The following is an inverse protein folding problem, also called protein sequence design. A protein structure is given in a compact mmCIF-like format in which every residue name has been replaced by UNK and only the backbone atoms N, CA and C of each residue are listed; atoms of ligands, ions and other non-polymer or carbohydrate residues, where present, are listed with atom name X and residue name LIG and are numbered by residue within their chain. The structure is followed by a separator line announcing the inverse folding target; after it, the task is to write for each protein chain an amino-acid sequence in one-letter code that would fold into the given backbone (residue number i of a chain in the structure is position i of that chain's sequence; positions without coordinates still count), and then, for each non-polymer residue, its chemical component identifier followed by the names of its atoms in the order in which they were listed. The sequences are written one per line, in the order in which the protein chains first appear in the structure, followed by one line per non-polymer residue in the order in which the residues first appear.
data_IF_080239253406
#
_entry.id   IF_080239253406
#
_cell.length_a   1.000
_cell.length_b   1.000
_cell.length_c   1.000
_cell.angle_alpha   90.00
_cell.angle_beta   90.00
_cell.angle_gamma   90.00
#
_symmetry.space_group_name_H-M   'P 1'
#
loop_
_entity.id
_entity.type
_entity.pdbx_description
1 polymer ?
#
# COMPACT_ATOMS: atom_id res chain seq x y z
N UNK A 1 -3.16 -1.92 9.62
CA UNK A 1 -3.68 -1.39 8.62
C UNK A 1 -3.98 -2.59 7.41
N UNK A 2 -5.45 -2.65 7.32
CA UNK A 2 -5.96 -3.77 6.73
C UNK A 2 -6.00 -3.59 4.98
N UNK A 3 -5.09 -4.51 4.19
CA UNK A 3 -5.33 -4.40 2.96
C UNK A 3 -6.79 -4.80 2.60
N UNK A 4 -7.18 -4.25 1.59
CA UNK A 4 -8.85 -4.01 1.48
C UNK A 4 -9.24 -5.05 0.54
N UNK A 5 -8.23 -5.19 -0.13
CA UNK A 5 -8.26 -6.66 -1.44
C UNK A 5 -8.27 -7.83 -0.96
N UNK A 6 -7.22 -8.28 0.06
CA UNK A 6 -7.71 -9.61 0.16
C UNK A 6 -7.57 -9.68 2.22
N UNK A 7 -7.94 -8.62 2.59
CA UNK A 7 -8.78 -8.22 4.01
C UNK A 7 -7.27 -8.56 4.71
N UNK A 8 -6.09 -8.89 4.24
CA UNK A 8 -4.99 -8.98 5.17
C UNK A 8 -4.59 -7.86 6.21
N UNK A 9 -4.36 -8.44 6.85
CA UNK A 9 -3.39 -7.44 8.57
C UNK A 9 -2.22 -7.33 8.34
N UNK A 10 -1.28 -8.53 7.48
CA UNK A 10 -0.08 -8.49 7.49
C UNK A 10 0.62 -7.58 5.66
N UNK A 11 0.81 -6.09 6.13
CA UNK A 11 1.39 -5.17 5.68
C UNK A 11 2.67 -4.44 5.91
N UNK A 12 3.46 -5.01 4.92
CA UNK A 12 4.61 -4.03 5.29
C UNK A 12 4.95 -2.70 4.73
N UNK A 13 5.33 -1.64 5.35
CA UNK A 13 5.86 -0.32 4.27
C UNK A 13 7.26 -0.76 3.36
N UNK A 14 6.84 -0.59 2.16
CA UNK A 14 8.21 -0.77 1.24
C UNK A 14 8.04 0.64 0.91
N UNK A 15 9.40 1.39 1.85
CA UNK A 15 9.55 3.07 1.46
C UNK A 15 8.53 3.65 0.55
N UNK A 16 9.33 4.91 -0.18
CA UNK A 16 8.75 5.92 -0.56
C UNK A 16 8.66 5.82 -2.41
N UNK A 17 7.82 5.76 -2.82
CA UNK A 17 7.97 5.91 -4.31
C UNK A 17 8.88 7.41 -4.63
N UNK A 18 8.70 7.48 -5.89
CA UNK A 18 9.68 9.00 -6.37
C UNK A 18 8.61 10.06 -6.48
N UNK A 19 7.22 9.77 -6.12
CA UNK A 19 6.24 10.86 -5.91
C UNK A 19 6.02 11.20 -4.59
N UNK A 20 6.77 11.12 -3.52
CA UNK A 20 6.94 10.63 -2.07
C UNK A 20 5.90 10.10 -1.41
N UNK A 21 4.97 9.14 -2.01
CA UNK A 21 4.22 8.74 -1.64
C UNK A 21 4.75 7.69 -0.96
N UNK A 22 4.54 6.69 0.31
CA UNK A 22 4.30 6.11 1.13
C UNK A 22 3.97 4.30 0.38
N UNK A 23 4.90 3.62 0.18
CA UNK A 23 4.61 2.54 -0.37
C UNK A 23 4.17 1.28 0.71
N UNK A 24 3.12 0.73 0.79
CA UNK A 24 3.00 -0.34 1.36
C UNK A 24 2.97 -1.95 0.41
N UNK A 25 3.35 -3.10 0.83
CA UNK A 25 2.91 -4.55 0.71
C UNK A 25 2.12 -5.29 1.62
N UNK A 26 1.38 -6.17 0.95
CA UNK A 26 1.04 -7.18 1.75
C UNK A 26 1.82 -8.43 1.38
N UNK A 27 2.13 -9.06 2.71
CA UNK A 27 2.45 -10.01 2.37
C UNK A 27 2.04 -11.51 2.50
N UNK A 28 0.78 -11.58 2.28
CA UNK A 28 0.04 -12.70 1.78
C UNK A 28 -0.35 -12.82 0.33
N UNK A 29 -0.62 -11.21 0.02
CA UNK A 29 -1.23 -11.50 -1.49
C UNK A 29 -0.02 -10.81 -2.59
N UNK A 30 1.26 -10.80 -2.04
CA UNK A 30 1.91 -10.25 -2.74
C UNK A 30 2.05 -8.63 -3.61
N UNK A 31 0.83 -7.77 -3.38
CA UNK A 31 0.24 -6.49 -4.24
C UNK A 31 0.89 -5.97 -3.17
N UNK A 32 1.12 -4.22 -3.90
CA UNK A 32 1.79 -3.39 -3.53
C UNK A 32 0.99 -2.29 -3.54
N UNK A 33 0.66 -1.03 -2.77
CA UNK A 33 -0.09 -0.15 -3.14
C UNK A 33 0.93 1.33 -2.59
N UNK A 34 0.21 2.75 -3.56
CA UNK A 34 1.21 3.74 -3.26
C UNK A 34 0.09 4.35 -2.36
N UNK A 35 0.43 4.78 -0.97
CA UNK A 35 -0.70 5.72 -0.66
C UNK A 35 0.02 6.93 -0.39
N UNK A 36 -0.56 8.47 -0.71
CA UNK A 36 -0.15 9.66 0.07
C UNK A 36 -0.51 10.32 1.04
N UNK A 37 0.14 10.77 1.76
CA UNK A 37 0.10 11.10 3.14
C UNK A 37 -1.26 12.03 3.45
N UNK A 38 -1.67 12.89 2.71
CA UNK A 38 -3.40 13.49 2.81
C UNK A 38 -4.30 11.78 2.38
N UNK A 39 -3.84 10.85 2.30
CA UNK A 39 -5.20 9.82 1.21
C UNK A 39 -4.88 9.12 2.36
N UNK A 40 -4.14 8.80 3.63
CA UNK A 40 -4.20 8.31 4.58
C UNK A 40 -5.13 8.72 5.01
N UNK A 41 -5.77 10.39 5.53
CA UNK A 41 -6.62 10.71 6.49
C UNK A 41 -8.32 10.31 5.86
N UNK A 42 -8.51 10.05 4.72
CA UNK A 42 -9.67 9.26 4.01
C UNK A 42 -9.91 8.04 3.79
N UNK A 43 -8.70 7.31 4.05
CA UNK A 43 -8.56 5.76 3.84
C UNK A 43 -8.46 5.44 1.85
N UNK A 44 -8.10 6.05 1.24
CA UNK A 44 -7.82 6.18 -0.26
C UNK A 44 -6.84 5.09 -0.38
N UNK A 45 -6.71 4.38 -1.25
CA UNK A 45 -5.51 3.95 -1.97
C UNK A 45 -5.25 4.24 -3.49
N UNK A 46 -4.37 5.23 -3.67
CA UNK A 46 -4.13 5.86 -4.96
C UNK A 46 -3.64 4.61 -6.22
N UNK A 47 -2.72 4.14 -5.91
CA UNK A 47 -2.27 3.13 -6.84
C UNK A 47 -2.21 1.37 -6.72
N UNK A 48 -2.73 0.52 -7.00
CA UNK A 48 -2.14 -0.91 -6.65
C UNK A 48 -1.39 -1.56 -7.66
N UNK A 49 -0.07 -1.94 -7.14
CA UNK A 49 0.64 -2.77 -8.32
C UNK A 49 0.85 -4.25 -8.00
N UNK A 50 0.66 -4.78 -8.88
CA UNK A 50 0.46 -6.12 -8.61
C UNK A 50 1.50 -6.83 -8.42
N UNK A 51 3.28 -6.21 -8.17
CA UNK A 51 3.93 -6.89 -7.46
C UNK A 51 4.57 -6.14 -6.52
N UNK A 52 4.99 -6.95 -5.16
CA UNK A 52 6.19 -6.22 -4.65
C UNK A 52 7.38 -6.72 -4.23
N UNK A 53 7.70 -6.10 -5.21
CA UNK A 53 9.44 -6.19 -5.51
C UNK A 53 10.73 -4.97 -4.81
#
# INVERSE_FOLDING_TARGET
MRWTYCGSDLVKKNGDTRQKKQSFCCLECGKQWSENNEAKILGFIDRVDPNCE
#
